data_IF_250648471180
#
_entry.id   IF_250648471180
#
_cell.length_a   1.000
_cell.length_b   1.000
_cell.length_c   1.000
_cell.angle_alpha   90.00
_cell.angle_beta   90.00
_cell.angle_gamma   90.00
#
_symmetry.space_group_name_H-M   'P 1'
#
loop_
_entity.id
_entity.type
_entity.pdbx_description
1 polymer ?
#
# COMPACT_ATOMS: atom_id res chain seq x y z
N UNK A 1 -9.98 15.11 12.56
CA UNK A 1 -9.65 14.28 11.44
C UNK A 1 -9.88 14.59 10.25
N UNK A 2 -8.99 14.65 9.34
CA UNK A 2 -9.74 14.61 7.95
C UNK A 2 -9.47 13.60 7.06
N UNK A 3 -8.36 12.69 7.57
CA UNK A 3 -7.94 11.72 7.18
C UNK A 3 -8.78 10.26 7.64
N UNK A 4 -8.85 8.94 6.35
CA UNK A 4 -9.14 7.85 6.90
C UNK A 4 -8.43 6.89 6.82
N UNK A 5 -8.09 5.91 7.95
CA UNK A 5 -6.65 5.15 7.97
C UNK A 5 -6.83 3.71 7.39
N UNK A 6 -6.57 3.25 6.36
CA UNK A 6 -7.02 1.77 5.85
C UNK A 6 -6.06 1.31 5.52
N UNK A 7 -5.57 -0.25 5.14
CA UNK A 7 -4.84 -1.31 5.27
C UNK A 7 -4.97 -2.16 4.44
N UNK A 8 -4.21 -2.43 3.07
CA UNK A 8 -3.85 -3.60 2.36
C UNK A 8 -3.25 -5.00 2.98
N UNK A 9 -3.37 -5.89 2.98
CA UNK A 9 -3.00 -7.18 2.89
C UNK A 9 -2.25 -8.09 1.52
N UNK A 10 -0.91 -8.84 2.17
CA UNK A 10 -0.43 -9.58 0.90
C UNK A 10 0.49 -10.77 1.52
N UNK A 11 0.00 -12.14 1.32
CA UNK A 11 1.21 -13.27 1.69
C UNK A 11 2.63 -12.74 1.00
N UNK A 12 3.53 -12.99 2.00
CA UNK A 12 5.01 -12.76 1.14
C UNK A 12 5.32 -14.22 0.86
N UNK A 13 6.48 -13.92 -0.54
CA UNK A 13 6.50 -15.75 -1.01
C UNK A 13 7.62 -16.71 -0.10
N UNK A 14 7.61 -17.83 -0.41
CA UNK A 14 8.46 -18.32 0.07
C UNK A 14 10.05 -18.75 0.15
N UNK A 15 10.79 -18.76 0.94
CA UNK A 15 11.53 -18.64 0.87
C UNK A 15 12.71 -17.40 1.04
N UNK A 16 11.98 -16.15 1.82
CA UNK A 16 12.72 -14.78 1.68
C UNK A 16 12.92 -14.54 3.45
N UNK A 17 14.02 -14.07 4.01
CA UNK A 17 14.40 -13.80 5.01
C UNK A 17 13.25 -13.32 6.14
N UNK A 18 12.48 -12.47 5.92
CA UNK A 18 11.46 -11.54 6.23
C UNK A 18 10.38 -12.38 6.84
N UNK A 19 9.92 -13.31 5.72
CA UNK A 19 9.05 -14.17 6.34
C UNK A 19 9.21 -15.14 7.56
N UNK A 20 9.99 -15.78 8.32
CA UNK A 20 10.27 -15.86 9.44
C UNK A 20 10.10 -14.83 10.93
N UNK A 21 9.49 -13.16 10.29
CA UNK A 21 9.23 -12.40 11.24
C UNK A 21 8.38 -12.56 10.84
N UNK A 22 7.67 -12.04 9.47
CA UNK A 22 6.12 -11.80 9.08
C UNK A 22 5.85 -12.52 8.13
N UNK A 23 4.77 -12.88 7.95
CA UNK A 23 3.95 -14.06 7.13
C UNK A 23 3.25 -13.33 6.21
N UNK A 24 2.88 -11.84 6.60
CA UNK A 24 2.19 -11.40 5.92
C UNK A 24 2.44 -9.64 5.54
N UNK A 25 2.86 -9.35 4.74
CA UNK A 25 3.32 -7.80 4.10
C UNK A 25 1.58 -7.29 4.41
N UNK A 26 1.74 -6.15 5.13
CA UNK A 26 0.66 -5.20 5.25
C UNK A 26 1.31 -4.07 5.19
N UNK A 27 0.53 -3.24 4.26
CA UNK A 27 0.37 -1.88 3.61
C UNK A 27 -0.60 -1.18 4.24
N UNK A 28 0.06 0.13 5.12
CA UNK A 28 -1.39 1.04 5.95
C UNK A 28 -1.07 2.91 5.10
N UNK A 29 -1.99 3.50 4.68
CA UNK A 29 -2.28 4.29 4.43
C UNK A 29 -2.94 5.21 5.09
N UNK A 30 -2.72 6.79 5.30
CA UNK A 30 -3.92 7.73 5.23
C UNK A 30 -4.33 8.40 4.45
N UNK A 31 -5.36 8.33 4.05
CA UNK A 31 -6.28 8.78 3.25
C UNK A 31 -6.59 10.11 3.61
N UNK A 32 -6.32 11.34 2.60
CA UNK A 32 -7.30 12.88 2.74
C UNK A 32 -8.87 12.07 2.24
N UNK A 33 -9.89 12.71 2.85
CA UNK A 33 -10.93 12.05 2.68
C UNK A 33 -11.74 13.10 1.54
N UNK A 34 -11.11 14.33 1.49
CA UNK A 34 -11.58 14.82 0.69
C UNK A 34 -10.95 15.17 -1.11
N UNK A 35 -9.93 14.96 -0.98
CA UNK A 35 -9.11 14.58 -2.53
C UNK A 35 -8.76 12.82 -2.84
N UNK A 36 -8.90 11.91 -1.49
CA UNK A 36 -8.50 10.33 -2.04
C UNK A 36 -6.91 10.69 -1.75
N UNK A 37 -6.17 11.41 -1.73
CA UNK A 37 -4.28 11.80 -1.84
C UNK A 37 -4.17 10.72 -0.53
N UNK A 38 -3.18 9.82 -0.81
CA UNK A 38 -2.21 8.99 0.16
C UNK A 38 -1.53 10.30 0.68
N UNK A 39 -1.76 10.41 2.18
CA UNK A 39 -1.39 12.21 3.11
C UNK A 39 0.54 10.81 3.66
N UNK A 40 0.08 10.01 4.15
CA UNK A 40 1.15 8.91 4.46
C UNK A 40 0.90 7.55 4.17
N UNK A 41 2.30 6.71 4.29
CA UNK A 41 1.83 4.96 3.86
C UNK A 41 2.90 4.77 4.97
N UNK A 42 3.08 2.91 5.37
CA UNK A 42 3.98 2.50 5.63
C UNK A 42 3.76 1.01 5.44
N UNK A 43 4.38 0.47 5.75
CA UNK A 43 4.81 -1.10 5.54
C UNK A 43 5.35 -1.98 6.36
N UNK A 44 5.00 -3.40 6.42
CA UNK A 44 5.90 -4.36 7.25
C UNK A 44 7.13 -4.62 6.60
N UNK A 45 7.69 -4.18 5.83
CA UNK A 45 9.28 -4.85 5.54
C UNK A 45 10.30 -4.53 6.65
N UNK A 46 10.98 -5.23 6.48
CA UNK A 46 12.54 -5.61 7.35
C UNK A 46 12.77 -4.63 8.11
N UNK A 47 13.77 -3.54 6.80
CA UNK A 47 14.31 -2.55 6.64
C UNK A 47 13.20 -1.47 6.96
N UNK A 48 14.00 -0.59 7.54
CA UNK A 48 13.30 0.80 7.69
C UNK A 48 13.65 0.94 5.98
N UNK A 49 14.95 1.69 5.70
CA UNK A 49 15.09 2.12 3.99
C UNK A 49 13.83 1.81 2.90
N UNK A 50 13.55 0.48 3.09
CA UNK A 50 12.50 0.09 2.47
C UNK A 50 11.16 0.62 2.85
N UNK A 51 10.98 0.29 4.39
CA UNK A 51 9.76 0.72 4.06
C UNK A 51 9.32 2.58 3.83
N UNK A 52 10.73 3.36 4.33
CA UNK A 52 10.87 4.70 3.79
C UNK A 52 10.65 4.73 1.99
N UNK A 53 11.06 3.91 1.19
CA UNK A 53 10.89 3.61 -0.24
C UNK A 53 9.55 3.57 -0.95
N UNK A 54 8.70 2.86 0.00
CA UNK A 54 7.59 2.70 -0.44
C UNK A 54 6.67 3.79 0.26
N UNK A 55 6.64 4.39 1.27
CA UNK A 55 6.61 5.34 1.96
C UNK A 55 5.95 6.68 0.51
N UNK A 56 7.30 6.81 -0.26
CA UNK A 56 7.87 7.86 -0.87
C UNK A 56 7.05 7.79 -2.28
N UNK A 57 7.32 6.12 -2.63
CA UNK A 57 6.46 5.83 -4.06
C UNK A 57 4.88 6.02 -3.75
N UNK A 58 4.36 5.81 -2.60
CA UNK A 58 2.67 5.98 -2.35
C UNK A 58 2.28 7.70 -2.03
N UNK A 59 3.17 8.28 -1.54
CA UNK A 59 2.80 9.99 -0.86
C UNK A 59 2.31 10.61 -1.63
N UNK A 60 0.88 11.04 -1.65
CA UNK A 60 1.38 11.75 -3.43
C UNK A 60 -0.36 11.92 -4.04
N UNK A 61 0.10 10.09 -4.25
CA UNK A 61 -1.13 9.61 -5.29
C UNK A 61 -2.19 9.69 -4.48
N UNK A 62 -3.47 10.49 -5.98
CA UNK A 62 -4.73 9.72 -5.20
C UNK A 62 -5.17 8.39 -5.65
N UNK A 63 -6.03 8.17 -4.99
CA UNK A 63 -6.77 6.55 -4.83
C UNK A 63 -7.78 7.15 -5.87
N UNK A 64 -8.07 8.46 -6.23
CA UNK A 64 -9.38 8.58 -6.92
C UNK A 64 -9.02 8.74 -8.76
N UNK A 65 -8.15 7.99 -8.63
CA UNK A 65 -7.41 8.44 -10.08
C UNK A 65 -6.86 6.69 -10.08
N UNK A 66 -7.13 5.65 -9.24
CA UNK A 66 -7.00 4.22 -9.33
C UNK A 66 -5.77 4.01 -9.01
N UNK A 67 -5.05 2.65 -8.65
CA UNK A 67 -4.18 2.11 -7.78
C UNK A 67 -3.07 1.96 -9.09
N UNK A 68 -3.15 1.59 -10.22
CA UNK A 68 -2.67 1.36 -11.68
C UNK A 68 -1.06 1.74 -11.87
N UNK A 69 -0.85 2.88 -11.13
CA UNK A 69 0.00 3.76 -11.27
C UNK A 69 1.02 3.54 -10.64
N UNK A 70 0.99 3.49 -9.04
CA UNK A 70 1.93 2.68 -7.70
C UNK A 70 2.14 1.87 -7.77
N UNK A 71 1.19 0.63 -8.47
CA UNK A 71 1.53 -0.64 -8.88
C UNK A 71 2.40 -0.63 -9.53
N UNK A 72 2.63 -0.16 -11.09
CA UNK A 72 3.25 0.02 -12.10
C UNK A 72 4.84 0.74 -11.53
N UNK A 73 4.83 1.61 -10.58
CA UNK A 73 5.86 2.22 -10.20
C UNK A 73 6.87 1.60 -9.18
N UNK A 74 6.10 0.42 -8.30
CA UNK A 74 6.36 -0.80 -7.92
C UNK A 74 7.13 -1.69 -8.53
N UNK A 75 6.24 -2.14 -9.92
CA UNK A 75 6.58 -3.50 -10.96
C UNK A 75 7.96 -2.61 -11.45
N UNK A 76 8.12 -1.45 -11.65
CA UNK A 76 9.50 -0.97 -12.45
C UNK A 76 10.71 -1.18 -11.33
N UNK A 77 10.44 -0.26 -10.65
CA UNK A 77 11.32 0.24 -9.51
C UNK A 77 11.73 -0.34 -8.05
N UNK A 78 10.72 -1.31 -7.36
CA UNK A 78 11.02 -2.17 -6.81
C UNK A 78 11.67 -3.43 -7.36
N UNK A 79 13.05 -4.13 -7.21
CA UNK A 79 14.07 -4.96 -7.33
C UNK A 79 14.02 -5.95 -7.02
N UNK A 80 13.53 -5.72 -5.40
CA UNK A 80 13.29 -6.98 -4.47
C UNK A 80 12.13 -7.95 -4.66
N UNK A 81 12.73 -8.92 -4.11
CA UNK A 81 11.49 -10.16 -3.77
C UNK A 81 10.29 -10.09 -2.93
N UNK A 82 9.93 -8.99 -2.54
CA UNK A 82 8.76 -8.41 -1.86
C UNK A 82 7.78 -7.74 -2.67
N UNK A 83 8.75 -7.10 -4.39
CA UNK A 83 7.38 -6.40 -5.23
C UNK A 83 5.74 -7.03 -5.73
N UNK A 84 5.88 -8.51 -6.11
CA UNK A 84 4.68 -8.82 -5.82
C UNK A 84 3.74 -8.63 -4.89
N UNK A 85 4.26 -8.82 -4.02
CA UNK A 85 3.52 -8.77 -2.41
C UNK A 85 3.23 -7.15 -2.34
N UNK A 86 3.99 -6.21 -1.93
CA UNK A 86 3.63 -4.93 -2.11
C UNK A 86 2.34 -4.58 -3.13
N UNK A 87 3.04 -5.16 -4.49
CA UNK A 87 1.56 -5.05 -5.84
C UNK A 87 0.47 -5.45 -4.94
N UNK A 88 0.34 -6.88 -4.60
CA UNK A 88 -1.01 -7.09 -4.07
C UNK A 88 -1.83 -6.96 -3.40
N UNK A 89 -0.94 -6.03 -2.26
CA UNK A 89 -1.39 -5.45 -0.64
C UNK A 89 -1.58 -3.99 -1.27
N UNK A 90 -1.17 -3.33 -2.41
CA UNK A 90 -1.76 -2.32 -2.61
C UNK A 90 -3.23 -2.56 -3.46
N UNK A 91 -3.12 -4.05 -4.09
CA UNK A 91 -4.78 -4.35 -4.94
C UNK A 91 -5.81 -3.99 -3.76
N UNK A 92 -5.74 -4.66 -2.84
CA UNK A 92 -6.46 -5.15 -1.44
C UNK A 92 -6.52 -3.42 -1.04
N UNK A 93 -5.85 -2.86 -0.67
CA UNK A 93 -5.74 -1.09 0.10
C UNK A 93 -6.62 -0.52 -0.91
N UNK A 94 -6.36 -0.35 -2.03
CA UNK A 94 -7.17 0.20 -3.04
C UNK A 94 -9.10 -0.56 -2.99
N UNK A 95 -9.04 -1.85 -2.61
CA UNK A 95 -10.48 -2.12 -2.66
C UNK A 95 -11.60 -2.20 -1.63
N UNK A 96 -10.42 -1.64 -0.09
CA UNK A 96 -10.84 -0.87 1.18
C UNK A 96 -11.13 0.57 0.65
N UNK A 97 -10.58 1.63 -0.10
CA UNK A 97 -10.66 2.46 -0.29
C UNK A 97 -12.38 2.31 -1.15
N UNK A 98 -12.87 1.98 -2.17
CA UNK A 98 -13.38 2.03 -2.95
C UNK A 98 -14.54 1.37 -1.90
N UNK A 99 -14.50 0.67 -1.15
CA UNK A 99 -15.89 0.05 -0.35
C UNK A 99 -16.20 1.38 0.52
N UNK A 100 -14.85 2.16 1.49
CA UNK A 100 -15.62 3.14 1.81
C UNK A 100 -15.89 4.14 1.31
N UNK A 101 -15.71 4.19 -0.29
CA UNK A 101 -16.23 5.43 -0.79
C UNK A 101 -17.45 5.44 -1.43
N UNK A 102 -17.67 4.06 -1.67
CA UNK A 102 -19.50 3.51 -2.12
C UNK A 102 -20.15 3.46 -0.68
N UNK A 103 -19.67 3.24 0.52
CA UNK A 103 -20.43 3.31 1.49
C UNK A 103 -20.92 5.50 2.18
N UNK A 104 -20.31 6.12 1.64
CA UNK A 104 -20.14 7.59 1.56
C UNK A 104 -21.16 7.55 0.82
N UNK A 105 -21.68 7.14 -0.20
CA UNK A 105 -23.03 7.52 -1.61
C UNK A 105 -24.06 7.17 -1.19
N UNK A 106 -24.67 6.89 0.52
CA UNK A 106 -26.15 6.84 0.94
C UNK A 106 -25.86 7.24 2.04
#
# INVERSE_FOLDING_TARGET
MNTVFIAGHARLPSGMAAKSIYDTLTITAEIDKKYGVIVTASCTLATVHGREYVQQLLRGHSLQEGIEKPVQEVKEHYLGKAGNAIESALKDLFKQYEQYTSSKKY
#
